data_IF_509505877713
#
_entry.id   IF_509505877713
#
_cell.length_a   1.000
_cell.length_b   1.000
_cell.length_c   1.000
_cell.angle_alpha   90.00
_cell.angle_beta   90.00
_cell.angle_gamma   90.00
#
_symmetry.space_group_name_H-M   'P 1'
#
loop_
_entity.id
_entity.type
_entity.pdbx_description
1 polymer ?
#
# COMPACT_ATOMS: atom_id res chain seq x y z
N UNK A 1 -7.01 1.01 10.81
CA UNK A 1 -6.98 2.59 11.67
C UNK A 1 -8.05 3.40 11.25
N UNK A 2 -9.14 3.59 11.87
CA UNK A 2 -9.28 4.80 10.89
C UNK A 2 -9.00 6.03 11.50
N UNK A 3 -9.47 7.56 10.42
CA UNK A 3 -8.59 8.50 10.95
C UNK A 3 -8.61 8.96 12.49
N UNK A 4 -9.45 9.16 12.96
CA UNK A 4 -9.91 8.91 14.29
C UNK A 4 -8.94 7.94 15.29
N UNK A 5 -9.03 7.02 14.92
CA UNK A 5 -8.25 6.04 15.45
C UNK A 5 -6.29 6.34 15.56
N UNK A 6 -5.99 6.79 13.96
CA UNK A 6 -4.58 6.82 13.64
C UNK A 6 -4.38 8.19 14.78
N UNK A 7 -5.19 9.06 14.97
CA UNK A 7 -4.74 10.59 15.44
C UNK A 7 -4.84 9.86 17.25
N UNK A 8 -5.54 9.36 17.70
CA UNK A 8 -5.63 8.75 19.00
C UNK A 8 -4.27 8.17 19.34
N UNK A 9 -4.11 7.26 18.56
CA UNK A 9 -2.72 6.26 18.53
C UNK A 9 -1.61 7.55 18.78
N UNK A 10 -1.06 8.11 18.09
CA UNK A 10 -0.15 9.25 18.20
C UNK A 10 -0.51 10.25 19.44
N UNK A 11 -1.37 10.63 19.43
CA UNK A 11 -1.72 11.48 20.99
C UNK A 11 -1.34 10.62 22.21
N UNK A 12 -1.33 9.51 22.47
CA UNK A 12 -1.35 8.38 23.23
C UNK A 12 0.47 8.23 22.94
N UNK A 13 0.74 8.56 21.99
CA UNK A 13 2.25 8.43 22.11
C UNK A 13 3.04 9.55 22.61
N UNK A 14 2.52 10.46 22.14
CA UNK A 14 2.80 12.62 22.85
C UNK A 14 2.71 11.95 24.36
N UNK A 15 1.45 11.27 24.95
CA UNK A 15 1.14 11.49 26.38
C UNK A 15 2.19 10.59 26.75
N UNK A 16 2.38 9.47 26.53
CA UNK A 16 3.42 8.54 27.18
C UNK A 16 4.95 8.43 27.13
N UNK A 17 5.44 9.63 26.17
CA UNK A 17 6.45 9.94 26.32
C UNK A 17 6.95 11.04 27.39
N UNK A 18 5.73 11.48 27.86
CA UNK A 18 5.96 12.55 29.26
C UNK A 18 7.50 13.44 28.91
N UNK A 19 6.99 14.18 28.06
CA UNK A 19 7.93 15.54 27.45
C UNK A 19 7.49 16.46 28.18
N UNK A 20 8.25 17.51 28.19
CA UNK A 20 8.68 18.91 29.05
C UNK A 20 7.52 19.80 28.32
N UNK A 21 7.78 19.62 27.13
CA UNK A 21 7.31 20.82 26.16
C UNK A 21 6.02 19.83 25.18
N UNK A 22 5.02 19.77 24.73
CA UNK A 22 3.89 19.41 23.94
C UNK A 22 3.17 20.10 23.25
N UNK A 23 3.59 20.06 21.84
CA UNK A 23 2.89 20.50 20.80
C UNK A 23 1.84 19.14 20.28
N UNK A 24 0.90 20.21 19.77
CA UNK A 24 -0.40 19.24 19.52
C UNK A 24 -0.75 20.52 18.23
N UNK A 25 -0.63 19.75 17.13
CA UNK A 25 -1.41 20.48 15.92
C UNK A 25 -2.53 19.84 15.57
N UNK A 26 -3.99 20.36 15.97
CA UNK A 26 -5.68 19.94 15.09
C UNK A 26 -5.30 18.59 15.89
N UNK A 27 -5.68 17.65 17.54
CA UNK A 27 -5.57 16.33 17.44
C UNK A 27 -6.33 15.91 17.26
N UNK A 28 -8.13 17.07 17.34
CA UNK A 28 -9.26 16.69 17.26
C UNK A 28 -9.79 16.82 16.31
N UNK A 29 -9.64 16.75 15.00
CA UNK A 29 -10.45 17.41 14.42
C UNK A 29 -11.02 16.08 13.48
N UNK A 30 -10.17 14.72 13.62
CA UNK A 30 -10.63 13.43 13.11
C UNK A 30 -11.47 12.67 14.10
N UNK A 31 -12.07 13.45 15.11
CA UNK A 31 -12.89 12.56 16.19
C UNK A 31 -14.23 13.00 16.68
N UNK A 32 -14.92 12.50 16.59
CA UNK A 32 -16.67 12.65 17.37
C UNK A 32 -16.52 13.39 18.51
N UNK A 33 -17.43 14.32 18.66
CA UNK A 33 -17.74 15.87 19.47
C UNK A 33 -17.56 14.74 20.47
N UNK A 34 -18.40 13.95 20.84
CA UNK A 34 -18.35 13.45 22.67
C UNK A 34 -16.78 12.75 22.60
N UNK A 35 -15.75 12.25 21.84
CA UNK A 35 -15.01 11.51 22.14
C UNK A 35 -13.53 12.70 21.99
N UNK A 36 -14.08 13.70 21.49
CA UNK A 36 -13.20 14.71 21.03
C UNK A 36 -13.33 15.67 23.04
N UNK A 37 -14.33 15.57 23.30
CA UNK A 37 -14.45 16.48 24.72
C UNK A 37 -13.76 15.55 25.91
N UNK A 38 -14.45 14.20 26.12
CA UNK A 38 -13.83 13.12 26.72
C UNK A 38 -12.25 13.15 26.65
N UNK A 39 -11.71 13.30 25.27
CA UNK A 39 -10.07 13.27 25.20
C UNK A 39 -9.36 14.79 25.86
N UNK A 40 -9.94 15.96 25.64
CA UNK A 40 -9.82 17.20 25.98
C UNK A 40 -9.60 17.14 27.39
N UNK A 41 -10.73 16.76 27.99
CA UNK A 41 -10.91 17.66 29.24
C UNK A 41 -10.00 16.47 29.99
N UNK A 42 -9.89 14.78 29.98
CA UNK A 42 -9.11 13.43 30.47
C UNK A 42 -7.32 13.72 29.91
N UNK A 43 -7.07 14.40 28.80
CA UNK A 43 -5.90 14.72 28.47
C UNK A 43 -5.10 15.66 27.98
N UNK A 44 -5.92 17.09 28.06
CA UNK A 44 -5.31 18.64 27.41
C UNK A 44 -5.62 19.12 28.26
N UNK A 45 -6.77 19.31 29.02
CA UNK A 45 -7.21 20.12 29.73
C UNK A 45 -6.63 20.85 30.70
N UNK A 46 -6.25 22.03 30.73
CA UNK A 46 -5.29 22.76 32.25
C UNK A 46 -5.72 22.37 33.58
N UNK A 47 -6.97 21.77 33.93
CA UNK A 47 -7.71 21.83 35.36
C UNK A 47 -7.61 20.16 35.66
N UNK A 48 -8.03 19.23 34.63
CA UNK A 48 -8.22 18.09 34.97
C UNK A 48 -7.78 16.94 34.20
N UNK A 49 -6.76 17.47 32.90
CA UNK A 49 -6.21 16.73 31.92
C UNK A 49 -4.68 16.41 32.58
N UNK A 50 -4.54 14.89 32.50
CA UNK A 50 -2.99 13.93 32.44
C UNK A 50 -1.98 15.47 32.33
N UNK A 51 -2.10 15.91 31.64
CA UNK A 51 -0.90 16.61 30.66
C UNK A 51 -0.82 18.19 31.66
N UNK A 52 -1.84 18.23 32.79
CA UNK A 52 -2.14 19.64 33.04
C UNK A 52 -0.84 20.44 33.96
N UNK A 53 0.14 19.63 34.42
CA UNK A 53 1.59 20.18 35.22
C UNK A 53 2.68 20.67 34.11
N UNK A 54 2.22 19.99 32.47
CA UNK A 54 2.92 20.08 31.31
C UNK A 54 3.03 21.80 30.58
N UNK A 55 3.80 22.17 30.14
CA UNK A 55 3.81 23.23 28.85
C UNK A 55 3.46 22.37 27.58
N UNK A 56 2.01 22.76 27.24
CA UNK A 56 0.81 22.57 25.96
C UNK A 56 0.94 23.59 25.10
N UNK A 57 0.99 23.38 23.98
CA UNK A 57 1.12 24.16 22.99
C UNK A 57 -0.12 23.83 21.77
N UNK A 58 -1.69 24.23 22.13
CA UNK A 58 -2.74 23.35 21.24
C UNK A 58 -3.10 24.50 19.63
N UNK A 59 -2.74 24.20 18.81
CA UNK A 59 -3.36 24.52 17.83
C UNK A 59 -4.25 23.70 17.19
N UNK A 60 -5.23 24.91 17.08
CA UNK A 60 -6.79 23.81 16.49
C UNK A 60 -8.03 24.80 16.26
N UNK A 61 -8.70 24.08 15.11
CA UNK A 61 -9.84 25.02 14.41
C UNK A 61 -11.08 25.23 15.62
N UNK A 62 -10.73 24.18 16.55
CA UNK A 62 -12.31 24.19 17.35
C UNK A 62 -12.18 24.82 18.61
N UNK A 63 -13.04 25.81 18.10
CA UNK A 63 -13.12 27.40 18.99
C UNK A 63 -14.07 27.10 20.12
N UNK A 64 -14.36 25.85 20.66
CA UNK A 64 -15.47 25.72 21.54
C UNK A 64 -14.27 25.22 22.90
N UNK A 65 -13.13 24.66 22.52
CA UNK A 65 -11.92 24.83 23.51
C UNK A 65 -11.58 26.00 23.80
N UNK A 66 -11.35 27.01 23.24
CA UNK A 66 -10.59 28.01 23.51
C UNK A 66 -10.68 28.73 25.24
N UNK A 67 -11.85 28.39 25.40
CA UNK A 67 -12.52 29.30 27.01
C UNK A 67 -11.70 28.50 28.13
N UNK A 68 -11.24 26.71 27.37
CA UNK A 68 -10.37 26.19 28.95
C UNK A 68 -8.90 26.41 28.43
N UNK A 69 -8.44 27.30 27.81
CA UNK A 69 -6.86 27.70 27.62
C UNK A 69 -6.75 28.62 28.39
N UNK A 70 -5.36 28.58 29.07
CA UNK A 70 -4.61 30.04 29.74
C UNK A 70 -4.29 30.66 28.98
N UNK A 71 -3.83 30.91 27.70
CA UNK A 71 -3.45 31.87 26.99
C UNK A 71 -3.99 31.47 25.25
N UNK A 72 -4.18 32.46 24.62
CA UNK A 72 -4.78 32.23 23.47
C UNK A 72 -3.98 33.36 22.18
N UNK A 73 -3.32 32.68 21.46
CA UNK A 73 -2.47 33.67 20.14
C UNK A 73 -3.36 33.66 19.22
N UNK A 74 -3.76 34.70 18.31
CA UNK A 74 -4.20 34.74 17.41
C UNK A 74 -2.87 35.11 16.11
N UNK A 75 -3.76 34.29 14.83
CA UNK A 75 -2.24 34.99 13.78
C UNK A 75 -2.58 34.83 12.81
N UNK A 76 -2.88 36.05 12.12
CA UNK A 76 -3.51 36.70 10.55
C UNK A 76 -1.79 36.84 9.33
N UNK A 77 -2.58 36.01 8.14
CA UNK A 77 -1.57 36.44 7.10
C UNK A 77 0.06 36.23 8.22
N UNK A 78 0.49 35.04 8.46
CA UNK A 78 1.55 34.83 9.45
C UNK A 78 2.22 35.96 10.36
N UNK A 79 1.71 36.56 10.82
CA UNK A 79 2.05 37.44 12.16
C UNK A 79 1.48 37.26 13.35
N UNK A 80 1.40 37.16 14.47
CA UNK A 80 0.75 37.49 15.59
C UNK A 80 0.16 39.06 15.64
N UNK A 81 -1.15 38.77 15.53
CA UNK A 81 -2.23 40.20 15.78
C UNK A 81 -2.32 40.37 17.35
N UNK A 82 -3.10 39.43 18.06
CA UNK A 82 -3.48 39.54 19.44
C UNK A 82 -2.67 38.22 20.25
N UNK A 83 -2.35 38.85 21.16
CA UNK A 83 -2.45 37.55 22.47
C UNK A 83 -3.19 37.71 23.50
N UNK A 84 -3.81 37.11 24.56
CA UNK A 84 -4.58 37.03 26.12
C UNK A 84 -5.23 36.11 25.86
N UNK A 85 -5.82 36.28 27.83
CA UNK A 85 -7.14 35.19 27.91
C UNK A 85 -8.05 35.75 26.99
N UNK A 86 -9.29 34.23 26.95
CA UNK A 86 -10.06 34.34 26.46
C UNK A 86 -11.43 35.74 26.79
N UNK A 87 -11.45 35.87 28.27
CA UNK A 87 -12.19 37.37 27.97
C UNK A 87 -11.87 38.43 27.57
N UNK A 88 -10.11 38.44 27.79
CA UNK A 88 -9.27 39.29 27.23
C UNK A 88 -10.06 40.18 25.94
N UNK A 89 -9.51 38.73 24.86
CA UNK A 89 -10.06 39.13 23.56
C UNK A 89 -11.44 38.97 23.09
N UNK A 90 -12.14 38.74 23.85
CA UNK A 90 -13.69 38.87 23.59
C UNK A 90 -14.26 40.31 24.03
N UNK A 91 -13.51 41.01 25.21
CA UNK A 91 -13.81 42.52 25.52
C UNK A 91 -12.93 43.25 24.38
N UNK A 92 -11.83 42.88 23.92
CA UNK A 92 -11.40 43.55 22.92
C UNK A 92 -12.25 43.92 21.74
N UNK A 93 -12.95 43.62 21.84
CA UNK A 93 -13.96 43.38 20.16
C UNK A 93 -13.36 44.11 18.60
N UNK A 94 -12.08 42.63 18.94
CA UNK A 94 -11.14 42.93 17.37
C UNK A 94 -11.45 41.58 16.52
N UNK A 95 -9.95 41.33 16.09
CA UNK A 95 -10.52 39.96 14.72
C UNK A 95 -10.68 38.74 15.53
N UNK A 96 -10.39 38.60 17.17
CA UNK A 96 -10.87 37.23 17.66
C UNK A 96 -11.87 37.63 17.98
N UNK A 97 -13.20 38.40 18.24
CA UNK A 97 -14.21 38.57 19.12
C UNK A 97 -15.17 38.53 17.15
N UNK A 98 -14.76 39.23 16.09
CA UNK A 98 -15.40 39.16 14.93
C UNK A 98 -15.45 37.86 14.56
N UNK A 99 -14.26 36.81 14.39
CA UNK A 99 -14.62 35.91 13.76
C UNK A 99 -14.94 34.41 14.68
N UNK A 100 -15.27 34.61 16.01
CA UNK A 100 -16.03 33.71 16.99
C UNK A 100 -17.39 33.99 17.17
N UNK A 101 -18.09 35.24 16.25
CA UNK A 101 -18.90 35.18 16.12
C UNK A 101 -19.84 34.68 15.28
N UNK A 102 -18.78 35.58 13.90
CA UNK A 102 -19.49 34.81 12.58
C UNK A 102 -19.19 32.97 12.91
N UNK A 103 -17.97 32.52 13.49
CA UNK A 103 -18.23 30.79 13.69
C UNK A 103 -19.39 30.30 14.26
N UNK A 104 -19.65 31.18 16.03
CA UNK A 104 -20.66 30.44 16.40
C UNK A 104 -22.09 31.06 15.75
N UNK A 105 -22.22 31.87 14.76
CA UNK A 105 -23.25 32.29 13.64
C UNK A 105 -23.70 30.84 13.02
N UNK A 106 -22.64 30.83 12.32
CA UNK A 106 -22.62 29.24 11.60
C UNK A 106 -22.86 28.30 12.14
N UNK A 107 -22.36 27.72 12.78
CA UNK A 107 -22.49 26.81 13.76
C UNK A 107 -24.17 26.56 14.13
N UNK A 108 -24.69 28.06 15.31
CA UNK A 108 -26.25 28.11 15.45
C UNK A 108 -26.82 27.53 13.88
N UNK A 109 -26.35 28.50 12.98
CA UNK A 109 -27.72 28.06 11.19
C UNK A 109 -27.23 26.70 11.41
N UNK A 110 -26.44 25.95 10.83
CA UNK A 110 -26.23 24.45 10.40
C UNK A 110 -26.93 24.07 11.42
N UNK A 111 -27.05 23.97 12.65
CA UNK A 111 -27.83 22.79 13.79
C UNK A 111 -29.39 23.40 13.59
N UNK A 112 -29.84 24.33 13.50
CA UNK A 112 -31.39 24.85 12.77
C UNK A 112 -31.40 24.20 11.67
N UNK A 113 -30.75 23.90 10.85
CA UNK A 113 -30.86 23.16 9.78
C UNK A 113 -31.14 21.32 9.93
N UNK A 114 -30.62 21.18 10.53
CA UNK A 114 -29.66 19.90 10.42
C UNK A 114 -31.39 19.07 11.52
N UNK A 115 -32.57 19.84 12.54
CA UNK A 115 -33.55 19.17 12.66
C UNK A 115 -33.01 17.72 13.69
N UNK A 116 -32.00 17.99 14.38
CA UNK A 116 -31.36 16.94 15.37
C UNK A 116 -32.12 16.85 16.72
N UNK A 117 -32.44 16.23 17.34
CA UNK A 117 -33.30 16.17 18.95
C UNK A 117 -31.86 15.77 19.95
N UNK A 118 -30.98 15.53 19.04
CA UNK A 118 -29.25 14.70 19.79
C UNK A 118 -28.76 15.37 20.54
N UNK A 119 -28.72 16.76 20.50
CA UNK A 119 -27.87 18.10 20.69
C UNK A 119 -28.53 19.47 21.43
N UNK A 120 -29.46 18.75 22.25
CA UNK A 120 -30.28 20.03 22.93
C UNK A 120 -29.31 21.02 24.30
N UNK A 121 -28.03 19.97 24.86
CA UNK A 121 -27.21 20.61 25.40
C UNK A 121 -25.93 21.27 24.59
N UNK A 122 -25.58 20.96 23.66
CA UNK A 122 -24.85 21.49 22.85
C UNK A 122 -25.24 23.05 22.39
N UNK A 123 -26.54 22.90 22.02
CA UNK A 123 -26.57 24.11 21.21
C UNK A 123 -27.44 25.44 22.42
N UNK A 124 -27.29 24.32 23.55
CA UNK A 124 -28.16 25.44 25.07
C UNK A 124 -26.38 25.93 25.21
N UNK A 125 -25.52 25.08 25.40
CA UNK A 125 -23.93 25.53 25.57
C UNK A 125 -23.83 26.95 24.78
N UNK A 126 -23.66 27.13 23.23
CA UNK A 126 -23.61 27.80 21.71
C UNK A 126 -23.96 28.99 22.43
N UNK A 127 -25.69 29.39 23.17
CA UNK A 127 -26.62 29.93 23.19
C UNK A 127 -25.83 30.77 24.20
N UNK A 128 -25.55 30.06 25.35
CA UNK A 128 -24.67 30.80 26.41
C UNK A 128 -23.49 31.13 26.36
N UNK A 129 -22.69 30.84 25.28
CA UNK A 129 -21.02 31.16 24.74
C UNK A 129 -21.76 32.67 24.08
N UNK A 130 -23.03 32.51 23.09
CA UNK A 130 -22.96 33.49 22.27
C UNK A 130 -23.51 35.23 23.20
N UNK A 131 -24.45 34.26 24.50
CA UNK A 131 -24.86 35.26 25.91
C UNK A 131 -23.78 36.22 26.20
N UNK A 132 -22.58 35.72 26.02
CA UNK A 132 -21.33 36.38 26.79
C UNK A 132 -20.88 37.61 25.61
N UNK A 133 -21.25 37.05 24.56
CA UNK A 133 -20.28 38.43 23.38
C UNK A 133 -21.69 39.61 23.48
N UNK A 134 -22.85 39.48 23.48
CA UNK A 134 -23.68 41.21 22.99
C UNK A 134 -25.21 40.67 23.86
N UNK A 135 -25.33 41.64 24.54
CA UNK A 135 -26.86 41.47 25.12
C UNK A 135 -28.02 42.47 24.20
N UNK A 136 -27.25 42.95 23.36
CA UNK A 136 -28.46 43.98 22.49
C UNK A 136 -28.86 42.99 21.51
N UNK A 137 -28.27 41.98 21.02
CA UNK A 137 -28.91 41.14 20.00
C UNK A 137 -29.96 40.05 20.44
N UNK A 138 -30.04 40.01 21.62
CA UNK A 138 -31.68 39.59 21.86
C UNK A 138 -32.42 39.64 21.62
N UNK A 139 -33.17 40.83 21.45
CA UNK A 139 -34.14 41.18 20.89
C UNK A 139 -34.43 41.35 19.57
N UNK A 140 -32.85 41.18 18.53
CA UNK A 140 -33.08 40.66 17.03
C UNK A 140 -33.90 39.17 16.76
N UNK A 141 -33.12 38.23 17.85
CA UNK A 141 -32.99 37.07 17.51
C UNK A 141 -34.53 36.31 18.34
N UNK A 142 -34.70 36.90 19.45
CA UNK A 142 -36.21 36.71 20.09
C UNK A 142 -37.45 37.08 19.33
N UNK A 143 -37.71 38.10 18.29
CA UNK A 143 -38.03 38.69 17.80
C UNK A 143 -38.73 38.02 15.99
N UNK A 144 -37.71 36.65 16.11
CA UNK A 144 -38.04 35.98 14.70
C UNK A 144 -38.46 34.70 15.40
N UNK A 145 -38.47 34.44 16.65
CA UNK A 145 -39.33 33.16 17.56
C UNK A 145 -41.15 33.54 17.61
N UNK A 146 -41.23 35.11 17.55
CA UNK A 146 -42.59 35.62 17.97
C UNK A 146 -43.38 35.61 16.06
N UNK A 147 -43.65 34.69 15.09
CA UNK A 147 -44.55 35.11 14.64
C UNK A 147 -45.04 33.11 14.32
N UNK A 148 -45.92 32.87 15.07
CA UNK A 148 -46.72 31.77 15.31
C UNK A 148 -47.83 32.61 14.88
N UNK A 149 -48.47 33.01 13.65
CA UNK A 149 -49.73 33.18 13.45
C UNK A 149 -50.69 31.88 13.43
N UNK A 150 -52.02 31.86 14.26
CA UNK A 150 -52.86 31.18 13.87
C UNK A 150 -53.70 31.48 12.64
N UNK A 151 -53.77 30.37 11.67
CA UNK A 151 -54.66 30.51 10.73
C UNK A 151 -55.59 28.61 10.28
N UNK A 152 -56.10 28.10 11.36
CA UNK A 152 -57.60 27.67 10.65
C UNK A 152 -58.61 27.91 11.16
N UNK A 153 -59.63 27.88 10.32
CA UNK A 153 -60.83 28.31 10.15
C UNK A 153 -61.83 27.12 11.08
N UNK A 154 -62.81 27.83 11.28
CA UNK A 154 -64.75 27.39 12.00
C UNK A 154 -65.26 27.11 10.52
N UNK A 155 -66.01 25.93 9.99
CA UNK A 155 -67.03 25.54 10.87
C UNK A 155 -67.65 24.41 10.37
N UNK A 156 -68.26 23.47 10.97
CA UNK A 156 -69.54 22.24 10.86
C UNK A 156 -68.68 21.26 10.59
N UNK A 157 -69.26 19.64 10.57
CA UNK A 157 -70.23 19.43 11.21
C UNK A 157 -70.43 18.05 11.75
N UNK A 158 -71.14 17.47 12.89
CA UNK A 158 -71.51 15.68 12.77
C UNK A 158 -70.65 14.69 13.52
N UNK A 159 -71.43 14.32 14.94
CA UNK A 159 -71.72 13.24 15.28
C UNK A 159 -70.55 12.50 15.99
N UNK A 160 -70.53 11.40 16.92
CA UNK A 160 -71.50 11.26 18.15
C UNK A 160 -70.46 10.54 18.94
N UNK A 161 -70.75 10.33 20.15
CA UNK A 161 -70.85 9.74 21.32
C UNK A 161 -69.85 8.80 21.92
N UNK A 162 -69.23 9.35 22.92
CA UNK A 162 -69.14 8.03 24.18
C UNK A 162 -68.16 6.96 24.45
N UNK A 163 -67.21 6.96 25.41
CA UNK A 163 -67.34 6.65 26.84
C UNK A 163 -66.18 6.97 27.67
N UNK A 164 -66.63 6.99 29.02
CA UNK A 164 -65.66 6.84 30.12
C UNK A 164 -65.32 5.66 30.37
N UNK A 165 -63.83 5.68 31.13
CA UNK A 165 -63.73 4.85 32.24
C UNK A 165 -61.74 4.80 32.69
N UNK A 166 -61.44 5.00 33.83
CA UNK A 166 -61.10 4.89 35.19
C UNK A 166 -59.84 3.91 34.77
N UNK A 167 -58.67 4.44 35.31
CA UNK A 167 -57.82 4.16 36.47
C UNK A 167 -57.09 3.14 36.88
N UNK A 168 -55.94 3.02 37.50
CA UNK A 168 -54.75 2.27 38.32
C UNK A 168 -53.46 1.71 37.62
N UNK A 169 -52.15 2.22 38.27
CA UNK A 169 -52.00 2.20 39.46
C UNK A 169 -51.41 0.42 39.76
N UNK A 170 -50.01 -0.13 39.62
CA UNK A 170 -49.24 -0.09 40.80
C UNK A 170 -48.40 -1.25 40.66
N UNK A 171 -46.92 -0.47 40.93
CA UNK A 171 -46.14 -1.56 41.97
C UNK A 171 -45.41 -2.55 40.68
N UNK A 172 -43.92 -2.72 41.32
CA UNK A 172 -43.21 -3.00 42.33
C UNK A 172 -42.05 -2.91 41.89
N UNK A 173 -41.09 -2.30 42.80
CA UNK A 173 -39.13 -3.00 43.42
C UNK A 173 -38.47 -3.39 42.38
N UNK A 174 -37.20 -3.01 42.43
CA UNK A 174 -35.83 -3.62 43.79
C UNK A 174 -35.45 -2.29 44.39
N UNK A 175 -35.29 -2.25 45.50
CA UNK A 175 -34.56 -1.39 46.55
C UNK A 175 -32.99 -1.43 46.90
N UNK A 176 -31.66 -0.81 47.16
CA UNK A 176 -30.85 -0.91 47.47
C UNK A 176 -30.75 -1.49 49.24
N UNK A 177 -29.42 -2.19 49.25
CA UNK A 177 -28.96 -1.85 50.51
C UNK A 177 -27.18 -2.05 50.97
N UNK A 178 -26.84 -0.75 51.16
CA UNK A 178 -25.57 -0.23 51.59
C UNK A 178 -24.95 -0.86 52.67
N UNK A 179 -23.86 -1.30 53.49
CA UNK A 179 -23.17 -1.50 54.72
C UNK A 179 -21.44 -1.20 55.02
N UNK A 180 -21.11 -0.56 55.61
CA UNK A 180 -19.67 0.05 55.56
C UNK A 180 -19.07 -1.09 56.17
N UNK A 181 -17.15 -0.83 56.32
CA UNK A 181 -16.41 -0.56 57.30
C UNK A 181 -15.06 -0.35 56.51
N UNK A 182 -14.63 1.10 57.52
CA UNK A 182 -12.90 0.96 56.60
C UNK A 182 -12.26 0.57 57.98
N UNK A 183 -10.89 0.08 57.26
CA UNK A 183 -9.48 0.23 58.30
C UNK A 183 -8.51 -0.39 57.45
N UNK A 184 -7.58 0.39 57.59
CA UNK A 184 -6.08 0.31 56.55
C UNK A 184 -4.75 -0.77 57.59
N UNK A 185 -3.97 -0.75 56.51
CA UNK A 185 -2.34 -1.52 56.53
C UNK A 185 -2.09 -2.37 55.91
N UNK A 186 -1.09 -2.67 54.97
CA UNK A 186 0.17 -3.14 54.47
C UNK A 186 -0.17 -4.47 53.13
N UNK A 187 1.16 -4.50 52.68
CA UNK A 187 1.75 -4.90 51.72
C UNK A 187 1.46 -6.19 52.62
N UNK A 188 1.63 -7.53 51.42
CA UNK A 188 1.72 -8.68 51.18
C UNK A 188 1.91 -8.95 49.65
N UNK A 189 2.83 -9.40 49.36
CA UNK A 189 2.27 -10.48 47.40
C UNK A 189 1.61 -11.61 47.62
N UNK A 190 0.74 -11.77 47.09
CA UNK A 190 0.28 -12.95 46.91
C UNK A 190 -0.47 -13.12 45.19
N UNK A 191 0.70 -13.84 44.30
CA UNK A 191 0.42 -14.76 42.71
C UNK A 191 -1.06 -15.43 43.58
N UNK A 192 -1.84 -14.70 42.09
CA UNK A 192 -3.12 -16.07 42.76
C UNK A 192 -2.61 -15.30 40.78
N UNK A 193 -3.05 -16.67 39.91
CA UNK A 193 -3.08 -17.46 38.60
C UNK A 193 -4.69 -17.06 37.94
N UNK A 194 -4.38 -15.55 37.32
CA UNK A 194 -5.49 -15.83 36.68
C UNK A 194 -4.93 -16.03 35.16
N UNK A 195 -5.84 -17.27 34.29
CA UNK A 195 -5.05 -17.83 33.09
C UNK A 195 -5.00 -16.34 32.09
N UNK A 196 -3.88 -16.80 31.59
CA UNK A 196 -3.66 -15.37 30.46
C UNK A 196 -4.55 -16.18 28.70
N UNK A 197 -5.77 -15.44 28.94
CA UNK A 197 -6.08 -15.36 27.50
C UNK A 197 -5.12 -15.35 26.40
N UNK A 198 -4.66 -17.02 25.98
CA UNK A 198 -4.12 -16.32 24.83
C UNK A 198 -4.52 -16.08 23.86
N UNK A 199 -3.39 -14.59 23.86
CA UNK A 199 -4.06 -13.55 22.56
C UNK A 199 -3.85 -14.70 21.60
N UNK A 200 -5.05 -14.30 20.57
CA UNK A 200 -5.48 -14.94 19.55
C UNK A 200 -4.56 -14.21 18.32
N UNK A 201 -3.32 -14.31 18.48
CA UNK A 201 -2.59 -13.56 17.71
C UNK A 201 -2.31 -13.74 16.46
N UNK A 202 -2.69 -15.05 15.90
CA UNK A 202 -2.84 -15.46 14.26
C UNK A 202 -4.37 -14.21 13.94
N UNK A 203 -4.94 -14.02 14.57
CA UNK A 203 -6.30 -13.27 13.72
C UNK A 203 -6.30 -11.83 13.57
N UNK A 204 -5.36 -11.07 14.16
CA UNK A 204 -5.07 -9.97 14.62
C UNK A 204 -3.91 -9.57 12.90
N UNK A 205 -2.70 -10.57 12.08
CA UNK A 205 -2.12 -10.32 11.07
C UNK A 205 -2.60 -10.38 9.81
N UNK A 206 -3.03 -9.03 9.91
CA UNK A 206 -3.63 -8.79 7.94
C UNK A 206 -2.44 -8.90 7.05
N UNK A 207 -0.90 -8.59 7.37
CA UNK A 207 0.03 -9.06 6.47
C UNK A 207 0.12 -10.24 6.92
N UNK A 208 0.06 -10.65 5.38
CA UNK A 208 0.51 -12.46 5.42
C UNK A 208 2.13 -12.45 4.98
N UNK A 209 2.83 -13.45 5.59
CA UNK A 209 4.52 -13.62 5.56
C UNK A 209 4.47 -14.49 3.93
N UNK A 210 5.42 -13.47 3.14
CA UNK A 210 5.79 -14.26 1.59
C UNK A 210 6.28 -16.24 2.02
N UNK A 211 5.49 -16.54 1.17
CA UNK A 211 5.88 -18.19 0.71
C UNK A 211 6.58 -18.14 -0.10
N UNK A 212 8.23 -18.67 0.64
CA UNK A 212 9.39 -18.72 -1.27
C UNK A 212 9.35 -20.56 -0.76
N UNK A 213 8.62 -20.77 -1.60
CA UNK A 213 8.69 -22.02 -2.25
C UNK A 213 10.33 -22.68 -2.89
N UNK A 214 10.49 -23.46 -1.67
CA UNK A 214 11.66 -24.35 -1.76
C UNK A 214 12.08 -25.37 -2.57
N UNK A 215 13.25 -25.66 -3.67
CA UNK A 215 13.14 -26.36 -4.79
C UNK A 215 13.53 -26.33 -6.12
N UNK A 216 13.21 -27.20 -7.09
CA UNK A 216 13.79 -27.06 -8.15
C UNK A 216 12.48 -26.37 -9.64
N UNK A 217 12.60 -25.37 -10.10
CA UNK A 217 11.61 -24.92 -10.72
C UNK A 217 10.76 -25.86 -11.97
N UNK A 218 9.34 -25.99 -11.78
CA UNK A 218 8.75 -26.83 -12.11
C UNK A 218 8.95 -26.17 -13.87
N UNK A 219 8.86 -27.27 -14.94
CA UNK A 219 9.34 -27.06 -16.03
C UNK A 219 7.89 -26.45 -17.01
N UNK A 220 6.67 -26.32 -16.39
CA UNK A 220 6.10 -25.68 -16.83
C UNK A 220 5.75 -23.84 -16.50
N UNK A 221 7.01 -23.32 -15.99
CA UNK A 221 6.85 -22.19 -15.67
C UNK A 221 8.35 -21.62 -17.13
N UNK A 222 9.05 -22.84 -17.36
CA UNK A 222 9.69 -21.99 -18.67
C UNK A 222 8.56 -22.55 -19.92
N UNK A 223 7.93 -23.13 -20.01
CA UNK A 223 6.94 -22.93 -20.86
C UNK A 223 6.05 -22.02 -20.88
N UNK A 224 5.78 -21.41 -20.00
CA UNK A 224 4.73 -20.12 -19.83
C UNK A 224 5.70 -18.88 -19.86
N UNK A 225 7.04 -18.46 -19.79
CA UNK A 225 7.91 -17.76 -20.78
C UNK A 225 7.72 -17.90 -21.98
N UNK A 226 8.24 -19.23 -22.84
CA UNK A 226 8.06 -19.19 -24.21
C UNK A 226 6.86 -18.95 -24.79
N UNK A 227 5.52 -18.68 -23.91
CA UNK A 227 4.63 -18.69 -23.85
C UNK A 227 4.16 -16.87 -24.67
N UNK A 228 4.68 -16.64 -23.41
CA UNK A 228 4.79 -14.97 -23.49
C UNK A 228 6.08 -14.44 -24.49
N UNK A 229 7.09 -14.54 -25.24
CA UNK A 229 7.48 -14.50 -26.30
C UNK A 229 6.73 -15.02 -27.37
N UNK A 230 5.42 -16.36 -27.71
CA UNK A 230 5.29 -16.88 -28.47
C UNK A 230 5.62 -17.97 -29.46
N UNK A 231 4.67 -18.81 -29.76
CA UNK A 231 5.26 -19.91 -29.88
C UNK A 231 5.50 -20.04 -31.39
N UNK A 232 5.07 -19.25 -32.52
CA UNK A 232 6.14 -19.06 -33.80
C UNK A 232 7.29 -17.99 -33.96
N UNK A 233 7.27 -17.05 -32.70
CA UNK A 233 8.40 -16.57 -32.64
C UNK A 233 9.73 -17.45 -32.10
N UNK A 234 9.22 -18.38 -31.06
CA UNK A 234 10.48 -19.25 -30.66
C UNK A 234 10.88 -20.18 -31.35
N UNK A 235 9.67 -21.06 -32.38
CA UNK A 235 10.04 -21.44 -33.84
C UNK A 235 11.00 -20.89 -34.31
N UNK A 236 10.86 -19.82 -35.24
CA UNK A 236 11.72 -19.24 -36.06
C UNK A 236 13.38 -19.02 -35.16
N UNK A 237 12.95 -18.67 -34.23
CA UNK A 237 14.24 -17.97 -33.17
C UNK A 237 15.40 -20.07 -33.67
N UNK A 238 14.91 -20.98 -33.08
CA UNK A 238 15.08 -22.76 -32.80
C UNK A 238 15.54 -22.90 -34.32
N UNK A 239 15.10 -22.74 -35.47
CA UNK A 239 15.26 -23.00 -36.94
C UNK A 239 16.50 -22.16 -37.48
N UNK A 240 16.58 -20.85 -36.82
CA UNK A 240 17.85 -19.86 -37.15
C UNK A 240 19.14 -20.34 -36.60
N UNK A 241 18.45 -20.95 -35.33
CA UNK A 241 19.75 -21.59 -34.34
C UNK A 241 20.49 -22.43 -35.07
N UNK A 242 19.48 -23.74 -35.25
CA UNK A 242 20.13 -25.06 -35.51
C UNK A 242 20.63 -25.12 -37.02
N UNK A 243 20.29 -24.05 -38.13
CA UNK A 243 20.58 -23.64 -39.00
C UNK A 243 22.17 -22.95 -38.96
N UNK A 244 22.38 -21.76 -38.13
CA UNK A 244 23.92 -21.56 -37.90
C UNK A 244 24.64 -22.55 -37.58
N UNK A 245 24.21 -23.10 -36.53
CA UNK A 245 24.98 -24.72 -36.11
C UNK A 245 25.56 -25.42 -37.00
N UNK A 246 24.83 -25.88 -38.21
CA UNK A 246 25.11 -26.79 -39.09
C UNK A 246 25.75 -25.90 -39.92
N UNK A 247 25.83 -24.58 -40.38
CA UNK A 247 26.87 -24.09 -41.16
C UNK A 247 27.94 -23.68 -40.70
N UNK A 248 28.37 -23.74 -39.25
CA UNK A 248 29.54 -23.99 -38.33
C UNK A 248 30.17 -25.02 -38.85
N UNK A 249 29.39 -26.23 -38.12
CA UNK A 249 29.91 -27.45 -38.54
C UNK A 249 31.01 -27.27 -39.91
N UNK A 250 29.57 -27.21 -40.51
CA UNK A 250 30.05 -27.75 -42.38
C UNK A 250 31.29 -26.82 -42.72
N UNK A 251 31.32 -25.23 -42.25
CA UNK A 251 32.62 -24.69 -42.20
C UNK A 251 33.91 -25.48 -41.72
N UNK A 252 33.56 -26.10 -40.85
CA UNK A 252 35.16 -26.91 -39.80
C UNK A 252 35.53 -27.86 -40.37
N UNK A 253 34.26 -28.90 -40.80
CA UNK A 253 34.35 -29.91 -41.60
C UNK A 253 35.23 -29.80 -43.27
N UNK A 254 34.82 -28.54 -43.84
CA UNK A 254 35.20 -28.11 -44.89
C UNK A 254 36.77 -27.54 -44.96
N UNK A 255 37.02 -27.02 -43.86
CA UNK A 255 38.70 -26.43 -44.01
C UNK A 255 39.91 -27.81 -42.85
N UNK A 256 39.02 -28.75 -42.41
CA UNK A 256 39.70 -29.97 -42.17
C UNK A 256 39.71 -30.80 -43.47
N UNK A 257 38.70 -30.70 -44.30
CA UNK A 257 39.25 -31.59 -46.26
C UNK A 257 39.53 -31.08 -46.85
N UNK A 258 39.57 -29.38 -46.66
CA UNK A 258 40.51 -28.80 -47.38
C UNK A 258 42.47 -28.81 -47.17
N UNK A 259 42.22 -28.90 -45.66
CA UNK A 259 43.89 -29.17 -44.94
C UNK A 259 44.39 -30.86 -45.60
N UNK A 260 43.48 -31.55 -45.71
CA UNK A 260 43.84 -32.98 -45.99
C UNK A 260 44.38 -32.95 -47.49
N UNK A 261 43.69 -32.13 -48.31
CA UNK A 261 44.16 -32.05 -49.92
C UNK A 261 45.18 -31.07 -50.29
N UNK A 262 45.57 -30.29 -49.13
CA UNK A 262 47.05 -29.98 -49.13
C UNK A 262 48.22 -30.50 -48.94
N UNK A 263 47.64 -31.85 -47.83
CA UNK A 263 49.26 -32.42 -47.40
C UNK A 263 49.17 -33.69 -48.59
N UNK A 264 47.81 -33.97 -49.19
CA UNK A 264 47.94 -35.33 -50.23
C UNK A 264 48.47 -34.51 -51.93
N UNK A 265 48.59 -33.28 -51.91
CA UNK A 265 48.86 -32.56 -53.47
C UNK A 265 50.18 -32.17 -53.51
N UNK A 266 51.08 -32.81 -54.75
CA UNK A 266 52.73 -32.45 -54.84
C UNK A 266 52.43 -30.98 -55.39
N UNK A 267 52.72 -30.18 -54.74
CA UNK A 267 53.79 -29.17 -55.15
C UNK A 267 52.84 -27.84 -56.74
N UNK A 268 51.43 -28.45 -57.10
CA UNK A 268 51.16 -27.37 -58.29
C UNK A 268 49.86 -27.17 -57.76
N UNK A 269 49.45 -26.83 -56.62
CA UNK A 269 48.07 -26.44 -57.06
C UNK A 269 48.01 -25.15 -57.77
N UNK A 270 46.99 -25.60 -58.45
CA UNK A 270 46.52 -24.31 -59.33
C UNK A 270 45.86 -23.32 -59.06
N UNK A 271 46.25 -21.89 -58.89
CA UNK A 271 45.74 -20.86 -58.10
C UNK A 271 44.41 -20.84 -58.07
N UNK A 272 43.64 -21.63 -59.12
CA UNK A 272 41.87 -21.49 -59.51
C UNK A 272 41.57 -22.65 -58.20
N UNK A 273 42.09 -23.25 -58.16
CA UNK A 273 41.46 -24.20 -56.96
C UNK A 273 41.50 -24.25 -55.64
N UNK A 274 42.55 -23.23 -55.31
CA UNK A 274 42.39 -22.81 -53.99
C UNK A 274 41.35 -21.69 -53.75
N UNK A 275 41.50 -20.72 -54.83
CA UNK A 275 40.49 -19.28 -55.16
C UNK A 275 38.95 -19.84 -54.83
N UNK A 276 37.98 -21.39 -55.63
CA UNK A 276 37.25 -21.80 -55.26
C UNK A 276 37.11 -22.22 -53.87
N UNK A 277 37.82 -23.19 -53.29
CA UNK A 277 37.71 -23.57 -52.14
C UNK A 277 38.24 -22.47 -50.81
N UNK A 278 38.27 -21.53 -50.92
CA UNK A 278 38.70 -20.28 -50.21
C UNK A 278 36.89 -19.48 -50.49
N UNK A 279 36.12 -19.23 -51.65
CA UNK A 279 35.09 -19.19 -51.85
C UNK A 279 34.52 -19.32 -51.04
N UNK A 280 34.31 -20.92 -51.02
CA UNK A 280 33.32 -22.10 -50.50
C UNK A 280 33.55 -21.67 -48.92
N UNK A 281 34.23 -21.88 -48.30
CA UNK A 281 34.71 -21.57 -46.97
C UNK A 281 34.44 -19.52 -46.64
N UNK A 282 34.41 -18.63 -47.46
CA UNK A 282 34.40 -17.83 -47.13
C UNK A 282 32.34 -17.30 -47.08
N UNK A 283 32.19 -17.85 -48.05
CA UNK A 283 30.36 -18.69 -47.89
C UNK A 283 29.73 -18.85 -46.83
N UNK A 284 30.28 -19.99 -46.22
CA UNK A 284 29.85 -20.96 -45.52
C UNK A 284 30.20 -19.77 -43.80
N UNK A 285 31.31 -19.35 -43.75
CA UNK A 285 31.34 -18.38 -42.90
C UNK A 285 30.56 -16.82 -42.56
N UNK A 286 30.31 -16.57 -43.99
CA UNK A 286 30.03 -15.25 -43.74
C UNK A 286 28.39 -15.77 -43.62
N UNK A 287 27.49 -16.77 -44.29
CA UNK A 287 26.74 -17.65 -44.12
C UNK A 287 25.99 -17.70 -42.59
N UNK A 288 26.72 -17.95 -41.83
CA UNK A 288 26.68 -18.29 -40.56
C UNK A 288 26.76 -17.38 -39.65
N UNK A 289 27.57 -16.21 -39.64
CA UNK A 289 27.64 -14.80 -39.35
C UNK A 289 26.41 -14.16 -39.70
N UNK A 290 25.72 -14.56 -40.48
CA UNK A 290 24.70 -13.34 -41.13
C UNK A 290 23.50 -14.43 -40.27
N UNK A 291 23.60 -15.71 -40.14
CA UNK A 291 22.44 -16.42 -39.56
C UNK A 291 22.71 -15.84 -38.10
N UNK A 292 23.80 -16.15 -37.05
CA UNK A 292 23.85 -15.88 -35.84
C UNK A 292 23.02 -14.28 -35.60
N UNK A 293 23.62 -13.13 -36.60
CA UNK A 293 22.94 -11.53 -36.87
C UNK A 293 21.71 -12.10 -36.48
N UNK A 294 21.01 -12.48 -37.48
CA UNK A 294 19.45 -12.56 -37.84
C UNK A 294 18.97 -13.07 -36.27
N UNK A 295 19.69 -14.26 -35.86
CA UNK A 295 19.29 -15.30 -34.87
C UNK A 295 19.07 -14.01 -33.20
N UNK A 296 19.86 -13.50 -33.31
CA UNK A 296 20.61 -12.39 -31.94
C UNK A 296 19.13 -11.22 -32.08
N UNK A 297 18.71 -10.88 -33.79
CA UNK A 297 17.80 -9.71 -33.63
C UNK A 297 16.61 -10.02 -33.27
N UNK A 298 15.85 -11.85 -33.99
CA UNK A 298 14.89 -12.39 -33.53
C UNK A 298 14.99 -12.57 -32.13
N UNK A 299 15.94 -12.67 -31.20
CA UNK A 299 15.74 -12.70 -29.77
C UNK A 299 15.45 -11.66 -29.14
N UNK A 300 16.42 -10.30 -29.57
CA UNK A 300 16.11 -9.31 -28.99
C UNK A 300 14.51 -8.76 -28.82
N UNK A 301 14.17 -9.13 -29.81
CA UNK A 301 12.47 -8.80 -30.54
C UNK A 301 11.51 -9.59 -29.70
N UNK A 302 12.14 -10.56 -29.40
CA UNK A 302 11.26 -11.75 -28.64
C UNK A 302 11.11 -11.72 -27.42
N UNK A 303 12.44 -11.15 -26.25
CA UNK A 303 12.85 -10.63 -25.39
C UNK A 303 11.88 -9.21 -24.98
N UNK A 304 11.98 -8.17 -25.55
CA UNK A 304 11.52 -7.47 -25.89
C UNK A 304 9.44 -7.11 -25.37
N UNK A 305 8.96 -8.16 -26.43
CA UNK A 305 7.83 -8.60 -26.41
C UNK A 305 7.12 -9.24 -25.51
N UNK A 306 8.05 -10.64 -24.67
CA UNK A 306 7.67 -11.30 -23.40
C UNK A 306 7.87 -10.44 -22.13
N UNK A 307 8.41 -9.32 -22.20
CA UNK A 307 9.10 -8.48 -20.83
C UNK A 307 7.58 -7.63 -21.05
N UNK A 308 7.19 -6.67 -22.09
CA UNK A 308 6.24 -5.96 -22.43
C UNK A 308 4.91 -6.45 -21.99
N UNK A 309 4.52 -7.73 -22.46
CA UNK A 309 3.54 -8.99 -22.14
C UNK A 309 3.27 -9.26 -20.90
N UNK A 310 4.43 -9.35 -19.95
CA UNK A 310 4.44 -9.68 -18.71
C UNK A 310 3.89 -8.32 -18.00
N UNK A 311 4.47 -7.73 -18.23
CA UNK A 311 4.43 -6.37 -17.32
C UNK A 311 2.86 -5.78 -17.83
N UNK A 312 2.13 -5.54 -18.79
CA UNK A 312 0.90 -5.42 -19.24
C UNK A 312 -0.24 -6.51 -18.64
N UNK A 313 0.18 -7.56 -18.69
CA UNK A 313 -0.21 -9.23 -18.10
C UNK A 313 -0.38 -8.62 -16.23
N UNK A 314 0.36 -8.19 -15.31
CA UNK A 314 0.85 -7.79 -14.21
C UNK A 314 0.03 -6.43 -13.94
N UNK A 315 0.16 -5.40 -14.23
CA UNK A 315 -0.65 -4.60 -14.05
C UNK A 315 -1.71 -4.07 -14.73
N UNK A 316 -2.74 -5.86 -15.59
CA UNK A 316 -3.61 -5.26 -15.62
C UNK A 316 -4.63 -6.48 -14.57
N UNK A 317 -3.81 -7.39 -14.36
CA UNK A 317 -4.34 -8.25 -13.01
C UNK A 317 -4.32 -7.39 -11.51
N UNK A 318 -3.59 -6.61 -11.47
CA UNK A 318 -3.19 -5.73 -10.09
C UNK A 318 -4.23 -4.50 -10.25
N UNK A 319 -5.06 -4.08 -11.44
CA UNK A 319 -5.31 -2.85 -11.42
C UNK A 319 -7.20 -3.80 -11.05
N UNK A 320 -7.43 -5.30 -11.28
CA UNK A 320 -8.68 -5.55 -11.08
C UNK A 320 -8.70 -6.07 -9.77
N UNK A 321 -7.76 -6.08 -8.75
CA UNK A 321 -7.50 -6.69 -7.80
C UNK A 321 -8.80 -5.93 -6.76
N UNK A 322 -9.66 -6.55 -5.76
CA UNK A 322 -10.28 -5.90 -4.57
C UNK A 322 -9.42 -5.08 -3.77
N UNK A 323 -10.05 -4.21 -3.27
CA UNK A 323 -9.00 -3.29 -1.54
C UNK A 323 -8.41 -4.01 -1.31
N UNK A 324 -9.40 -5.45 -0.86
CA UNK A 324 -8.52 -6.26 0.24
C UNK A 324 -7.43 -6.73 0.07
N UNK A 325 -7.06 -7.22 -1.27
CA UNK A 325 -5.72 -7.41 -1.68
C UNK A 325 -4.46 -6.77 -1.33
N UNK A 326 -4.84 -5.42 -1.45
CA UNK A 326 -3.85 -4.13 -0.94
C UNK A 326 -3.97 -3.72 0.33
N UNK A 327 -4.63 -4.03 1.02
CA UNK A 327 -4.66 -4.02 2.86
C UNK A 327 -3.93 -5.41 3.40
N UNK A 328 -3.98 -6.25 2.56
CA UNK A 328 -3.24 -7.77 2.88
C UNK A 328 -1.87 -7.50 2.63
N UNK A 329 -1.82 -7.39 1.79
CA UNK A 329 -0.16 -7.39 0.60
C UNK A 329 0.54 -6.00 0.97
N UNK A 330 1.76 -5.88 1.38
CA UNK A 330 2.68 -4.63 1.63
C UNK A 330 2.54 -4.10 0.45
N UNK A 331 2.35 -2.58 0.57
CA UNK A 331 3.24 -2.01 -0.95
C UNK A 331 4.49 -1.93 -1.39
N UNK A 332 5.38 -2.07 -0.78
CA UNK A 332 7.06 -2.60 -1.04
C UNK A 332 6.73 -4.00 -1.53
N UNK A 333 5.96 -5.02 -1.85
CA UNK A 333 6.09 -6.14 -2.03
C UNK A 333 5.79 -6.12 -4.01
N UNK A 334 4.32 -5.14 -3.69
CA UNK A 334 3.92 -4.41 -5.10
C UNK A 334 5.03 -3.93 -6.07
N UNK A 335 5.78 -2.90 -5.39
CA UNK A 335 6.33 -2.52 -5.93
C UNK A 335 8.12 -3.31 -6.25
N UNK A 336 8.41 -4.40 -5.26
CA UNK A 336 9.36 -4.85 -5.86
C UNK A 336 9.27 -5.87 -6.74
N UNK A 337 8.05 -6.14 -6.86
CA UNK A 337 7.36 -7.04 -8.25
C UNK A 337 7.51 -6.54 -9.90
N UNK A 338 7.25 -5.51 -9.72
CA UNK A 338 7.28 -4.02 -10.72
C UNK A 338 8.41 -3.76 -10.73
N UNK A 339 9.36 -3.53 -9.97
CA UNK A 339 11.06 -3.01 -10.13
C UNK A 339 11.67 -4.31 -10.09
N UNK A 340 12.34 -5.09 -9.35
CA UNK A 340 13.54 -6.07 -9.14
C UNK A 340 13.07 -7.07 -9.76
N UNK A 341 12.43 -7.86 -10.17
CA UNK A 341 11.85 -9.16 -10.77
C UNK A 341 11.61 -8.76 -12.25
N UNK A 342 11.19 -7.73 -12.60
CA UNK A 342 10.90 -7.41 -14.01
C UNK A 342 11.99 -7.08 -14.93
N UNK A 343 12.63 -6.32 -14.04
CA UNK A 343 14.58 -5.90 -14.71
C UNK A 343 14.73 -7.58 -14.16
N UNK A 344 14.92 -8.47 -12.94
CA UNK A 344 15.65 -10.12 -13.67
C UNK A 344 14.91 -10.35 -14.84
N UNK A 345 13.20 -10.88 -14.95
CA UNK A 345 13.04 -11.42 -16.37
C UNK A 345 13.30 -9.80 -17.38
N UNK A 346 13.92 -9.19 -17.96
CA UNK A 346 14.00 -8.34 -18.67
C UNK A 346 15.66 -8.36 -18.95
N UNK A 347 16.44 -9.02 -18.24
CA UNK A 347 17.99 -8.57 -18.05
C UNK A 347 18.56 -10.23 -18.18
N UNK A 348 18.19 -10.47 -17.19
CA UNK A 348 19.09 -11.60 -16.23
C UNK A 348 18.49 -13.03 -17.19
N UNK A 349 16.80 -13.09 -17.04
CA UNK A 349 16.53 -14.56 -17.75
C UNK A 349 17.19 -14.19 -19.48
N UNK A 350 16.78 -13.36 -19.67
CA UNK A 350 17.52 -13.27 -21.35
C UNK A 350 18.77 -13.64 -21.87
N UNK A 351 19.78 -12.82 -20.98
CA UNK A 351 21.39 -13.32 -20.84
C UNK A 351 21.60 -14.79 -20.64
N UNK A 352 20.74 -15.33 -19.80
CA UNK A 352 21.25 -17.10 -19.28
C UNK A 352 20.68 -17.79 -20.10
N UNK A 353 19.48 -17.71 -21.07
CA UNK A 353 19.58 -18.46 -21.90
C UNK A 353 20.07 -18.03 -23.26
N UNK A 354 20.67 -16.67 -23.75
CA UNK A 354 21.57 -16.87 -24.60
C UNK A 354 23.28 -17.97 -24.40
N UNK A 355 23.88 -17.50 -22.81
CA UNK A 355 24.53 -18.27 -22.77
C UNK A 355 24.60 -19.55 -22.80
N UNK A 356 23.47 -20.50 -22.18
CA UNK A 356 22.94 -21.83 -22.27
C UNK A 356 22.97 -22.55 -23.66
N UNK A 357 22.17 -21.28 -24.67
CA UNK A 357 22.29 -21.70 -25.65
C UNK A 357 23.36 -21.79 -26.95
N UNK A 358 24.30 -20.83 -26.28
CA UNK A 358 25.68 -20.93 -26.89
C UNK A 358 26.67 -22.52 -26.47
N UNK A 359 26.56 -22.43 -25.17
CA UNK A 359 27.17 -23.43 -24.75
C UNK A 359 26.94 -24.91 -25.18
N UNK A 360 25.17 -24.84 -25.33
CA UNK A 360 24.70 -26.31 -25.72
C UNK A 360 25.09 -26.53 -27.13
N UNK A 361 25.13 -24.99 -28.18
CA UNK A 361 25.69 -25.34 -29.77
C UNK A 361 27.27 -25.86 -29.44
N UNK A 362 27.88 -25.00 -28.83
CA UNK A 362 29.57 -25.73 -28.53
C UNK A 362 29.15 -27.18 -28.22
N UNK A 363 28.79 -27.62 -27.57
CA UNK A 363 29.07 -28.74 -27.11
C UNK A 363 28.21 -29.22 -27.97
N UNK A 364 27.28 -29.59 -29.13
CA UNK A 364 26.84 -30.49 -30.28
C UNK A 364 27.78 -30.31 -31.25
N UNK A 365 28.27 -29.36 -31.65
CA UNK A 365 28.83 -29.27 -32.65
C UNK A 365 30.47 -30.23 -32.31
N UNK A 366 30.84 -29.96 -31.21
CA UNK A 366 32.21 -30.86 -30.56
C UNK A 366 31.55 -32.44 -30.89
N UNK A 367 30.97 -32.53 -30.17
CA UNK A 367 30.27 -34.04 -30.37
C UNK A 367 30.04 -34.48 -31.42
N UNK A 368 29.53 -33.67 -32.42
CA UNK A 368 29.64 -33.88 -34.09
C UNK A 368 30.70 -34.05 -34.64
N UNK A 369 31.53 -33.53 -34.36
CA UNK A 369 33.16 -33.62 -34.91
C UNK A 369 33.32 -34.80 -34.32
N UNK A 370 33.53 -35.43 -32.98
CA UNK A 370 34.05 -36.29 -32.48
C UNK A 370 33.66 -37.37 -32.86
N UNK A 371 31.89 -37.61 -33.49
CA UNK A 371 31.52 -38.73 -33.78
C UNK A 371 32.13 -39.01 -35.70
N UNK A 372 32.15 -37.48 -36.03
CA UNK A 372 32.69 -38.35 -37.61
C UNK A 372 34.30 -38.78 -37.89
N UNK A 373 34.88 -37.77 -36.78
CA UNK A 373 36.26 -38.33 -37.05
C UNK A 373 36.58 -39.53 -36.14
N UNK A 374 36.05 -40.00 -35.24
CA UNK A 374 36.46 -41.20 -34.26
C UNK A 374 35.28 -41.83 -33.82
N UNK A 375 34.68 -42.94 -34.47
CA UNK A 375 33.37 -43.22 -33.94
C UNK A 375 33.39 -44.31 -32.96
N UNK A 376 34.73 -44.87 -32.65
CA UNK A 376 35.38 -45.35 -31.71
C UNK A 376 35.22 -44.99 -30.43
N UNK A 377 35.58 -43.45 -30.43
CA UNK A 377 35.93 -42.66 -29.12
C UNK A 377 34.56 -41.78 -28.87
N UNK A 378 33.45 -42.22 -28.96
CA UNK A 378 32.08 -41.71 -28.40
C UNK A 378 32.10 -42.13 -27.56
N UNK A 379 32.21 -43.48 -27.37
CA UNK A 379 31.83 -44.39 -25.68
C UNK A 379 32.57 -43.78 -24.66
N UNK A 380 33.80 -43.34 -24.69
CA UNK A 380 34.53 -42.97 -23.90
C UNK A 380 33.80 -41.58 -23.14
N UNK A 381 33.48 -41.05 -24.46
CA UNK A 381 32.43 -39.45 -24.07
C UNK A 381 31.18 -40.05 -23.27
N UNK A 382 30.14 -40.92 -23.82
CA UNK A 382 29.46 -41.22 -22.96
C UNK A 382 29.48 -41.39 -21.29
N UNK A 383 30.71 -42.44 -21.18
CA UNK A 383 30.73 -43.00 -19.59
C UNK A 383 31.76 -41.35 -19.14
N UNK A 384 32.12 -41.03 -19.48
CA UNK A 384 32.34 -39.40 -19.02
C UNK A 384 30.96 -38.39 -18.46
N UNK A 385 30.47 -38.42 -19.27
CA UNK A 385 28.95 -37.42 -19.18
C UNK A 385 28.25 -37.79 -18.30
N UNK A 386 27.90 -39.37 -17.92
CA UNK A 386 27.17 -40.15 -17.17
C UNK A 386 28.43 -39.83 -15.49
N UNK A 387 29.30 -40.49 -15.65
CA UNK A 387 29.90 -39.40 -14.34
C UNK A 387 30.29 -38.21 -14.27
N UNK A 388 29.90 -37.37 -14.45
CA UNK A 388 30.02 -35.78 -14.36
C UNK A 388 28.22 -35.40 -13.89
N UNK A 389 27.42 -36.13 -14.40
CA UNK A 389 25.77 -36.04 -14.08
C UNK A 389 25.62 -36.66 -12.67
N UNK A 390 26.56 -37.57 -12.61
CA UNK A 390 26.41 -38.46 -10.80
C UNK A 390 27.07 -37.41 -10.27
N UNK A 391 28.52 -36.46 -10.52
CA UNK A 391 28.83 -35.58 -9.91
C UNK A 391 28.47 -34.72 -9.26
N UNK A 392 27.35 -33.85 -9.95
CA UNK A 392 26.59 -32.45 -10.37
C UNK A 392 25.05 -32.60 -9.62
N UNK A 393 24.22 -33.71 -9.89
CA UNK A 393 23.03 -34.48 -8.53
C UNK A 393 23.72 -34.80 -7.54
#
# INVERSE_FOLDING_TARGET
LSGGQKHRVSLARAVYANSDIILLDDPLSAVDAHVGRHTFTRVISSQTGLLAKKTRILVTHGLHYLKYCDRIVVMNDGKITEVGTFQELVQAQKHFAEFLEDFLMNKVKQCKQAQDEGDSEEMEELLKDLQVLNPEQRKHLESFSGTRQHTDSTLTDGTTEQDVAAKKIDSNLIKIEIGEKADGIALSAQTANKPAIASNDERSKLIEKEGVEVGKVKFAVYLLYLHAIGYGTTAIFVSIYIFSSVLGVSSNLWLANWSDHANKGNITAEENDTNWRLGIYATLGLGQAAMVCTGSITMAYGMVFASRKLHEGILRNIMHLPMAFFDITPLGRIVNRFGKDIVTVDIEIPKSIDDLLDDCQILVAILILIVFIYPHSFWVFITCAFFNFFILV
#
